data_IF_812698083428
#
_entry.id   IF_812698083428
#
_cell.length_a   1.000
_cell.length_b   1.000
_cell.length_c   1.000
_cell.angle_alpha   90.00
_cell.angle_beta   90.00
_cell.angle_gamma   90.00
#
_symmetry.space_group_name_H-M   'P 1'
#
loop_
_entity.id
_entity.type
_entity.pdbx_description
1 polymer ?
#
# COMPACT_ATOMS: atom_id res chain seq x y z
N UNK A 1 -11.04 -20.48 -11.85
CA UNK A 1 -10.58 -19.64 -12.80
C UNK A 1 -11.43 -18.52 -12.84
N UNK A 2 -11.76 -17.21 -13.10
CA UNK A 2 -12.27 -16.12 -13.24
C UNK A 2 -11.68 -14.89 -12.91
N UNK A 3 -10.96 -14.70 -14.22
CA UNK A 3 -10.04 -13.76 -13.77
C UNK A 3 -9.37 -13.02 -14.96
N UNK A 4 -9.85 -13.49 -16.33
CA UNK A 4 -9.55 -12.56 -17.73
C UNK A 4 -11.22 -12.64 -18.06
N UNK A 5 -11.04 -10.80 -18.97
CA UNK A 5 -11.66 -10.27 -19.84
C UNK A 5 -12.98 -9.52 -19.40
N UNK A 6 -13.00 -8.95 -18.52
CA UNK A 6 -13.79 -7.97 -18.69
C UNK A 6 -13.03 -6.86 -18.00
N UNK A 7 -13.50 -5.43 -18.88
CA UNK A 7 -12.20 -4.49 -19.48
C UNK A 7 -11.97 -3.73 -17.69
N UNK A 8 -11.02 -3.42 -17.43
CA UNK A 8 -10.66 -2.17 -16.54
C UNK A 8 -10.99 -0.96 -17.19
N UNK A 9 -11.92 -0.76 -18.40
CA UNK A 9 -12.65 0.13 -18.59
C UNK A 9 -14.27 0.53 -17.90
N UNK A 10 -14.63 -0.53 -16.89
CA UNK A 10 -15.44 -0.21 -15.76
C UNK A 10 -15.01 -0.17 -14.45
N UNK A 11 -14.00 0.27 -14.17
CA UNK A 11 -13.44 0.78 -13.10
C UNK A 11 -13.02 2.50 -13.16
N UNK A 12 -13.46 3.26 -12.39
CA UNK A 12 -13.04 4.92 -11.75
C UNK A 12 -11.28 4.66 -12.27
N UNK A 13 -11.40 5.80 -12.63
CA UNK A 13 -9.57 6.23 -12.93
C UNK A 13 -8.62 6.23 -11.83
N UNK A 14 -8.97 6.44 -11.06
CA UNK A 14 -8.09 6.43 -9.62
C UNK A 14 -7.87 4.92 -9.19
N UNK A 15 -8.75 3.29 -9.48
CA UNK A 15 -8.93 2.84 -9.13
C UNK A 15 -8.06 1.89 -10.25
N UNK A 16 -7.84 2.33 -12.21
CA UNK A 16 -7.36 1.83 -13.25
C UNK A 16 -5.82 2.85 -12.31
N UNK A 17 -5.76 3.50 -11.93
CA UNK A 17 -4.49 4.32 -11.14
C UNK A 17 -3.45 2.80 -9.78
N UNK A 18 -4.85 2.86 -9.23
CA UNK A 18 -4.04 2.07 -8.43
C UNK A 18 -3.84 1.26 -8.36
N UNK A 19 -4.00 -0.01 -9.41
CA UNK A 19 -3.92 -1.31 -10.07
C UNK A 19 -2.20 -1.03 -10.73
N UNK A 20 -1.93 -0.24 -11.43
CA UNK A 20 -0.93 0.38 -12.04
C UNK A 20 0.01 0.66 -10.67
N UNK A 21 -0.40 1.24 -10.09
CA UNK A 21 1.17 1.27 -9.30
C UNK A 21 0.98 0.26 -8.07
N UNK A 22 0.25 -0.67 -8.08
CA UNK A 22 0.47 -1.83 -7.49
C UNK A 22 1.20 -3.10 -7.93
N UNK A 23 0.62 -2.64 -9.60
CA UNK A 23 1.69 -3.62 -10.49
C UNK A 23 3.08 -3.32 -10.39
N UNK A 24 3.41 -2.27 -10.16
CA UNK A 24 4.92 -1.29 -9.95
C UNK A 24 5.33 -1.68 -8.50
N UNK A 25 4.53 -2.15 -7.72
CA UNK A 25 5.38 -2.57 -6.49
C UNK A 25 5.04 -1.20 -5.99
N UNK A 26 4.57 -0.38 -5.94
CA UNK A 26 4.48 1.17 -4.95
C UNK A 26 3.68 1.69 -3.90
N UNK A 27 2.60 0.10 -3.94
CA UNK A 27 1.81 0.15 -2.83
C UNK A 27 2.03 -0.36 -1.48
N UNK A 28 1.80 -0.13 -0.48
CA UNK A 28 1.78 -0.96 0.69
C UNK A 28 0.22 -0.94 1.33
N UNK A 29 0.30 -2.40 1.79
CA UNK A 29 -1.55 -2.86 1.45
C UNK A 29 -1.96 -2.63 3.52
N UNK A 30 -2.41 -2.05 3.39
CA UNK A 30 -3.12 -1.63 4.75
C UNK A 30 -3.98 -2.69 5.44
N UNK A 31 -4.98 -3.44 4.12
CA UNK A 31 -6.14 -4.22 4.85
C UNK A 31 -7.33 -4.01 3.96
N UNK A 32 -7.85 -4.88 4.46
CA UNK A 32 -9.74 -5.23 3.24
C UNK A 32 -10.90 -4.97 4.76
N UNK A 33 -11.71 -3.77 4.33
CA UNK A 33 -12.82 -3.72 5.11
C UNK A 33 -14.75 -4.08 4.48
N UNK A 34 -14.93 -4.30 5.07
CA UNK A 34 -16.09 -4.14 4.27
C UNK A 34 -17.04 -2.77 4.20
N UNK A 35 -16.96 -2.43 2.90
CA UNK A 35 -17.62 -0.82 2.76
C UNK A 35 -19.50 -1.17 2.67
N UNK A 36 -19.63 -1.69 1.82
CA UNK A 36 -21.46 -2.51 2.68
C UNK A 36 -21.75 -3.31 2.83
N UNK A 37 -22.60 -3.83 4.09
CA UNK A 37 -23.33 -4.91 4.71
C UNK A 37 -24.75 -4.90 4.41
N UNK A 38 -25.24 -5.91 4.74
CA UNK A 38 -26.75 -6.47 4.97
C UNK A 38 -26.81 -6.08 6.58
N UNK A 39 -27.61 -5.26 6.98
CA UNK A 39 -27.64 -4.71 8.47
C UNK A 39 -28.23 -5.79 9.05
N UNK A 40 -29.22 -6.34 8.27
CA UNK A 40 -30.18 -7.96 9.37
C UNK A 40 -29.53 -9.50 9.36
N UNK A 41 -28.43 -9.71 8.46
CA UNK A 41 -27.54 -10.41 8.37
C UNK A 41 -26.38 -10.64 8.43
N UNK A 42 -25.24 -9.36 8.68
CA UNK A 42 -24.44 -8.98 8.52
C UNK A 42 -22.98 -9.72 7.72
N UNK A 43 -23.98 -9.93 6.11
CA UNK A 43 -23.23 -10.43 5.17
C UNK A 43 -22.78 -9.11 4.72
N UNK A 44 -21.43 -9.57 3.99
CA UNK A 44 -20.68 -8.46 3.14
C UNK A 44 -20.75 -8.06 2.29
N UNK A 45 -21.61 -6.97 1.55
CA UNK A 45 -21.63 -6.64 -0.12
C UNK A 45 -20.72 -6.27 -0.72
N UNK A 46 -19.53 -5.57 -0.12
CA UNK A 46 -18.71 -4.99 -0.98
C UNK A 46 -17.35 -4.82 0.06
N UNK A 47 -16.16 -4.96 -0.76
CA UNK A 47 -15.27 -5.08 0.12
C UNK A 47 -14.12 -4.04 -0.71
N UNK A 48 -13.51 -3.68 0.60
CA UNK A 48 -12.57 -2.16 0.33
C UNK A 48 -11.55 -2.30 0.68
N UNK A 49 -10.53 -2.69 -0.69
CA UNK A 49 -8.90 -2.82 0.01
C UNK A 49 -8.54 -1.20 0.15
N UNK A 50 -7.58 -1.23 1.18
CA UNK A 50 -6.97 0.40 1.21
C UNK A 50 -5.54 0.20 1.36
N UNK A 51 -4.60 1.25 0.61
CA UNK A 51 -3.45 1.01 0.36
C UNK A 51 -2.68 2.69 0.29
N UNK A 52 -1.44 2.70 1.15
CA UNK A 52 -0.71 3.54 1.00
C UNK A 52 0.30 3.29 0.19
N UNK A 53 0.01 4.41 -1.37
CA UNK A 53 0.39 4.38 -2.46
C UNK A 53 1.94 5.51 -2.58
N UNK A 54 2.87 5.24 -2.95
CA UNK A 54 4.14 6.21 -3.03
C UNK A 54 4.66 6.15 -4.39
N UNK A 55 5.48 7.15 -4.74
CA UNK A 55 6.09 7.80 -6.29
C UNK A 55 7.17 6.51 -6.79
N UNK A 56 7.90 5.60 -5.93
CA UNK A 56 8.71 4.51 -6.06
C UNK A 56 8.10 3.73 -5.25
N UNK A 57 9.62 2.77 -5.78
CA UNK A 57 8.92 1.00 -4.73
C UNK A 57 10.03 1.23 -3.57
N UNK A 58 11.51 2.43 -3.81
CA UNK A 58 11.97 2.21 -2.60
C UNK A 58 11.59 3.74 -1.27
N UNK A 59 10.57 4.57 -1.88
CA UNK A 59 9.92 5.32 -1.28
C UNK A 59 9.07 4.64 -0.25
N UNK A 60 8.13 3.56 -1.23
CA UNK A 60 7.21 2.39 -0.27
C UNK A 60 8.20 1.69 0.94
N UNK A 61 9.35 1.13 0.71
CA UNK A 61 9.99 0.41 1.60
C UNK A 61 10.65 1.03 2.62
N UNK A 62 11.09 2.46 1.59
CA UNK A 62 11.77 3.52 2.71
C UNK A 62 10.68 3.69 4.23
N UNK A 63 9.21 4.06 3.60
CA UNK A 63 8.10 4.36 4.43
C UNK A 63 7.49 3.04 5.93
N UNK A 64 7.89 1.99 5.25
CA UNK A 64 7.65 0.78 5.66
C UNK A 64 8.67 0.53 7.01
N UNK A 65 9.91 0.71 7.14
CA UNK A 65 11.18 0.52 7.44
C UNK A 65 11.53 1.94 8.49
N UNK A 66 11.36 2.68 7.86
CA UNK A 66 11.24 4.25 9.23
C UNK A 66 9.98 4.06 9.88
N UNK A 67 8.89 4.05 9.55
CA UNK A 67 7.87 3.63 10.22
C UNK A 67 7.60 2.51 11.48
N UNK A 68 8.25 1.81 11.04
CA UNK A 68 8.88 0.50 12.28
C UNK A 68 9.29 0.74 13.09
N UNK A 69 10.98 2.01 12.83
CA UNK A 69 12.20 1.87 14.19
C UNK A 69 10.80 3.49 14.82
N UNK A 70 10.13 4.13 14.19
CA UNK A 70 9.43 5.32 14.85
C UNK A 70 8.12 4.80 15.78
N UNK A 71 7.78 3.62 15.51
CA UNK A 71 6.36 2.79 16.18
C UNK A 71 5.11 3.54 15.79
N UNK A 72 5.40 3.99 14.33
CA UNK A 72 4.08 4.39 13.98
C UNK A 72 3.45 3.53 13.00
N UNK A 73 2.03 3.47 12.78
CA UNK A 73 1.60 3.01 12.29
C UNK A 73 0.52 3.26 10.67
N UNK A 74 0.32 2.52 10.11
CA UNK A 74 -0.39 3.00 9.05
C UNK A 74 -2.16 3.45 8.96
N UNK A 75 -2.53 3.12 10.40
CA UNK A 75 -4.08 3.13 11.06
C UNK A 75 -4.68 2.00 10.63
N UNK A 76 -5.98 1.90 10.11
CA UNK A 76 -6.53 0.98 9.67
C UNK A 76 -7.24 1.20 8.10
N UNK A 77 -7.69 0.33 7.63
CA UNK A 77 -8.14 0.34 6.40
C UNK A 77 -9.18 1.27 5.99
N UNK A 78 -10.32 1.60 7.00
CA UNK A 78 -11.00 2.43 7.01
C UNK A 78 -10.44 3.69 7.13
N UNK A 79 -9.18 3.96 8.39
CA UNK A 79 -8.89 4.88 8.39
C UNK A 79 -7.43 5.54 8.19
N UNK A 80 -6.98 5.01 7.07
CA UNK A 80 -5.32 5.08 6.53
C UNK A 80 -4.78 6.53 7.24
N UNK A 81 -3.33 6.21 7.52
CA UNK A 81 -2.76 7.36 7.80
C UNK A 81 -1.53 7.19 6.84
N UNK A 82 -1.56 7.48 5.51
CA UNK A 82 -0.39 7.47 4.72
C UNK A 82 0.51 8.39 4.55
N UNK A 83 0.56 9.97 5.13
CA UNK A 83 1.19 10.98 4.89
C UNK A 83 2.73 10.63 4.87
N UNK A 84 3.66 11.23 4.66
CA UNK A 84 5.17 11.87 4.87
C UNK A 84 5.40 11.42 6.35
N UNK A 85 6.73 11.07 6.16
CA UNK A 85 7.35 11.82 7.81
C UNK A 85 7.49 13.35 7.83
N UNK A 86 7.67 13.85 8.74
CA UNK A 86 8.25 15.28 8.76
C UNK A 86 10.01 15.27 9.08
N UNK A 87 10.50 16.26 8.79
CA UNK A 87 12.04 16.17 9.19
C UNK A 87 12.39 16.06 10.35
N UNK A 88 11.96 16.52 11.31
CA UNK A 88 11.94 15.86 12.93
C UNK A 88 11.81 14.51 12.56
N UNK A 89 10.80 13.33 12.19
CA UNK A 89 10.65 12.44 12.14
C UNK A 89 11.88 11.46 11.34
N UNK A 90 12.15 12.40 10.37
CA UNK A 90 13.28 11.42 9.11
C UNK A 90 14.58 11.25 9.81
N UNK A 91 15.00 12.77 11.12
CA UNK A 91 15.88 12.84 11.69
C UNK A 91 16.45 11.90 12.80
N UNK A 92 15.17 11.12 13.34
CA UNK A 92 15.36 9.62 14.21
C UNK A 92 15.24 8.72 13.73
N UNK A 93 15.20 8.67 12.25
CA UNK A 93 15.47 7.01 11.13
C UNK A 93 16.79 7.10 11.15
N UNK A 94 17.23 5.49 11.93
CA UNK A 94 18.61 5.46 11.84
C UNK A 94 18.64 4.67 10.17
N UNK A 95 19.15 5.18 9.29
CA UNK A 95 19.66 5.02 8.08
C UNK A 95 20.21 3.65 7.60
N UNK A 96 21.11 3.14 8.82
CA UNK A 96 21.95 2.00 8.55
C UNK A 96 20.81 0.93 8.87
N UNK A 97 20.17 0.71 9.32
CA UNK A 97 18.86 -0.45 9.93
C UNK A 97 17.63 -0.63 8.87
N UNK A 98 17.53 0.11 7.63
CA UNK A 98 16.68 0.09 6.74
C UNK A 98 17.06 -1.12 6.03
N UNK A 99 16.30 -2.06 6.07
CA UNK A 99 16.28 -3.09 5.13
C UNK A 99 15.80 -2.61 4.05
N UNK A 100 16.76 -2.67 2.68
CA UNK A 100 16.33 -2.62 1.23
C UNK A 100 16.58 -3.96 0.22
N UNK A 101 16.48 -4.95 0.84
CA UNK A 101 16.75 -6.65 0.11
C UNK A 101 15.47 -6.12 -0.68
N UNK A 102 14.54 -6.10 -0.61
CA UNK A 102 13.16 -6.43 -1.30
C UNK A 102 13.11 -5.36 -2.66
N UNK A 103 14.26 -4.59 -2.44
CA UNK A 103 14.96 -3.46 -3.61
C UNK A 103 15.50 -3.89 -4.76
N UNK A 104 16.86 -4.64 -3.97
CA UNK A 104 17.77 -5.20 -5.02
C UNK A 104 17.40 -6.48 -5.35
N UNK A 105 16.43 -7.47 -4.47
CA UNK A 105 16.05 -8.86 -5.37
C UNK A 105 15.48 -8.77 -6.82
N UNK A 106 15.16 -7.27 -7.26
CA UNK A 106 14.46 -7.20 -8.89
C UNK A 106 15.59 -6.65 -9.16
N UNK A 107 16.82 -5.49 -8.66
CA UNK A 107 17.37 -5.22 -9.40
C UNK A 107 18.55 -6.40 -10.07
N UNK A 108 18.91 -7.45 -9.34
CA UNK A 108 19.44 -8.14 -9.42
C UNK A 108 19.12 -9.64 -10.76
N UNK A 109 17.87 -9.59 -10.59
CA UNK A 109 17.33 -10.15 -11.54
C UNK A 109 16.84 -9.41 -13.07
N UNK A 110 17.22 -8.42 -12.91
CA UNK A 110 17.27 -7.80 -14.35
C UNK A 110 18.72 -6.92 -14.83
N UNK A 111 19.48 -7.89 -14.27
CA UNK A 111 21.10 -7.98 -15.01
C UNK A 111 21.20 -8.78 -15.87
#
# INVERSE_FOLDING_TARGET
MLGRDIGLSQCKSKEQELALYRKKGYCYYIGTYCSSRIPILGICLARKSTYCCFQSRLARIFQEEARKQLKMNFGTPECSKCRGLTVEELQKVDFTKINMDELFGDILTKA
#
